data_IF_397928820407
#
_entry.id   IF_397928820407
#
_cell.length_a   1.000
_cell.length_b   1.000
_cell.length_c   1.000
_cell.angle_alpha   90.00
_cell.angle_beta   90.00
_cell.angle_gamma   90.00
#
_symmetry.space_group_name_H-M   'P 1'
#
loop_
_entity.id
_entity.type
_entity.pdbx_description
1 polymer ?
2 non-polymer ?
3 non-polymer ?
4 non-polymer ?
5 water ?
#
# COMPACT_ATOMS: atom_id res chain seq x y z
N UNK A 1 19.13 3.10 4.37
CA UNK A 1 17.68 3.03 4.08
C UNK A 1 16.81 3.28 5.32
N UNK A 2 15.63 2.64 5.37
CA UNK A 2 14.68 2.84 6.46
C UNK A 2 14.47 1.50 7.18
N UNK A 3 14.08 1.56 8.46
CA UNK A 3 13.83 0.37 9.25
C UNK A 3 12.36 0.02 9.05
N UNK A 4 12.12 -1.25 8.70
CA UNK A 4 10.81 -1.83 8.52
C UNK A 4 10.47 -2.63 9.77
N UNK A 5 9.22 -2.58 10.31
CA UNK A 5 8.13 -1.75 9.78
C UNK A 5 8.38 -0.27 9.99
N UNK A 6 7.95 0.52 9.00
CA UNK A 6 8.17 1.95 8.96
C UNK A 6 6.83 2.68 9.03
N UNK A 7 6.77 3.74 9.85
CA UNK A 7 5.58 4.61 9.88
C UNK A 7 5.85 5.95 9.20
N UNK A 8 5.05 6.29 8.16
CA UNK A 8 5.14 7.58 7.49
C UNK A 8 3.94 8.43 7.92
N UNK A 9 4.13 9.50 8.72
CA UNK A 9 3.01 10.42 8.99
C UNK A 9 2.51 11.07 7.70
N UNK A 10 1.17 11.16 7.55
CA UNK A 10 0.49 11.86 6.47
C UNK A 10 -0.22 13.08 7.07
N UNK A 11 0.45 14.25 7.15
CA UNK A 11 -0.08 15.33 8.01
C UNK A 11 -1.44 15.83 7.49
N UNK A 12 -2.51 15.76 8.29
CA UNK A 12 -3.81 16.21 7.81
C UNK A 12 -4.44 15.22 6.83
N UNK A 13 -3.97 13.98 6.93
CA UNK A 13 -4.50 12.84 6.21
C UNK A 13 -4.22 12.98 4.72
N UNK A 14 -5.04 12.32 3.90
CA UNK A 14 -4.85 12.36 2.46
C UNK A 14 -5.96 13.17 1.82
N UNK A 15 -5.80 13.43 0.53
CA UNK A 15 -6.70 14.28 -0.22
C UNK A 15 -6.43 13.95 -1.68
N UNK A 16 -7.42 14.06 -2.60
CA UNK A 16 -7.14 13.87 -4.02
C UNK A 16 -6.00 14.79 -4.47
N UNK A 17 -5.15 14.24 -5.37
CA UNK A 17 -3.93 14.85 -5.90
C UNK A 17 -2.69 14.56 -5.06
N UNK A 18 -2.85 13.84 -3.96
CA UNK A 18 -1.68 13.53 -3.14
C UNK A 18 -1.11 12.21 -3.63
N UNK A 19 0.20 12.21 -3.92
CA UNK A 19 0.89 11.03 -4.47
C UNK A 19 1.92 10.54 -3.45
N UNK A 20 1.80 9.26 -3.06
CA UNK A 20 2.68 8.67 -2.06
C UNK A 20 3.56 7.68 -2.81
N UNK A 21 4.87 7.81 -2.62
CA UNK A 21 5.85 7.01 -3.37
C UNK A 21 6.70 6.20 -2.39
N UNK A 22 6.79 4.87 -2.64
CA UNK A 22 7.50 3.93 -1.79
C UNK A 22 8.54 3.27 -2.69
N UNK A 23 9.84 3.44 -2.37
CA UNK A 23 10.93 2.84 -3.13
C UNK A 23 11.62 1.83 -2.23
N UNK A 24 11.80 0.62 -2.74
CA UNK A 24 12.59 -0.34 -1.99
C UNK A 24 12.98 -1.50 -2.91
N UNK A 25 13.43 -2.57 -2.27
CA UNK A 25 13.88 -3.75 -2.99
C UNK A 25 13.33 -4.96 -2.24
N UNK A 26 12.69 -5.89 -2.96
CA UNK A 26 12.14 -7.09 -2.32
C UNK A 26 13.29 -7.98 -1.88
N UNK A 27 13.19 -8.54 -0.67
CA UNK A 27 14.18 -9.49 -0.20
C UNK A 27 14.13 -10.77 -1.04
N UNK A 28 15.19 -11.62 -1.00
CA UNK A 28 15.13 -12.92 -1.67
C UNK A 28 14.10 -13.78 -0.93
N UNK A 29 13.40 -14.69 -1.63
CA UNK A 29 12.47 -15.61 -0.99
C UNK A 29 11.40 -14.89 -0.16
N UNK A 30 10.90 -13.76 -0.68
CA UNK A 30 9.90 -12.94 0.00
C UNK A 30 8.62 -13.75 0.18
N UNK A 31 7.90 -13.45 1.27
CA UNK A 31 6.56 -13.99 1.49
C UNK A 31 5.48 -12.92 1.39
N UNK A 32 5.74 -11.70 1.88
CA UNK A 32 4.68 -10.68 1.88
C UNK A 32 5.26 -9.26 1.87
N UNK A 33 4.46 -8.32 1.35
CA UNK A 33 4.64 -6.88 1.52
C UNK A 33 3.29 -6.34 2.04
N UNK A 34 3.31 -5.24 2.79
CA UNK A 34 2.05 -4.64 3.18
C UNK A 34 2.20 -3.12 3.30
N UNK A 35 1.23 -2.40 2.71
CA UNK A 35 1.01 -0.98 2.97
C UNK A 35 -0.29 -0.88 3.76
N UNK A 36 -0.25 -0.11 4.86
CA UNK A 36 -1.46 0.09 5.66
C UNK A 36 -1.71 1.60 5.84
N UNK A 37 -2.66 2.15 5.07
CA UNK A 37 -3.08 3.53 5.25
C UNK A 37 -4.14 3.56 6.33
N UNK A 38 -3.78 4.14 7.49
CA UNK A 38 -4.61 4.04 8.68
C UNK A 38 -5.32 5.35 9.02
N UNK A 39 -6.55 5.22 9.55
CA UNK A 39 -7.27 6.33 10.19
C UNK A 39 -7.40 5.92 11.65
N UNK A 40 -6.50 6.43 12.51
CA UNK A 40 -6.45 5.85 13.85
C UNK A 40 -6.20 4.33 13.81
N UNK A 41 -7.04 3.57 14.52
CA UNK A 41 -6.87 2.11 14.57
C UNK A 41 -7.43 1.46 13.31
N UNK A 42 -8.24 2.20 12.55
CA UNK A 42 -8.83 1.58 11.36
C UNK A 42 -7.80 1.54 10.22
N UNK A 43 -7.95 0.60 9.27
CA UNK A 43 -7.10 0.59 8.09
C UNK A 43 -7.95 0.96 6.88
N UNK A 44 -7.77 2.18 6.37
CA UNK A 44 -8.59 2.62 5.25
C UNK A 44 -8.24 1.84 4.00
N UNK A 45 -6.95 1.57 3.81
CA UNK A 45 -6.51 0.90 2.59
C UNK A 45 -5.32 0.03 2.96
N UNK A 46 -5.57 -1.29 2.88
CA UNK A 46 -4.55 -2.31 3.08
C UNK A 46 -4.23 -2.88 1.70
N UNK A 47 -2.93 -2.85 1.35
CA UNK A 47 -2.42 -3.35 0.08
C UNK A 47 -1.36 -4.39 0.39
N UNK A 48 -1.63 -5.66 0.02
CA UNK A 48 -0.89 -6.77 0.61
C UNK A 48 -0.52 -7.79 -0.47
N UNK A 49 0.61 -7.57 -1.18
CA UNK A 49 1.19 -8.63 -2.02
C UNK A 49 1.56 -9.87 -1.20
N UNK A 50 1.05 -11.03 -1.62
CA UNK A 50 1.36 -12.31 -0.98
C UNK A 50 2.06 -13.18 -2.03
N UNK A 51 3.29 -13.66 -1.73
CA UNK A 51 4.11 -14.30 -2.74
C UNK A 51 3.82 -15.79 -2.85
N UNK A 52 3.16 -16.36 -1.82
CA UNK A 52 2.82 -17.79 -1.83
C UNK A 52 1.55 -18.06 -1.03
N UNK A 53 0.41 -17.85 -1.67
CA UNK A 53 -0.86 -18.28 -1.12
C UNK A 53 -1.31 -19.45 -1.97
N UNK A 54 -1.20 -20.67 -1.44
CA UNK A 54 -1.57 -21.85 -2.22
C UNK A 54 -0.77 -21.87 -3.54
N UNK A 55 0.52 -21.51 -3.44
CA UNK A 55 1.48 -21.53 -4.54
C UNK A 55 1.09 -20.56 -5.66
N UNK A 56 0.34 -19.50 -5.31
CA UNK A 56 0.01 -18.44 -6.26
C UNK A 56 0.43 -17.10 -5.67
N UNK A 57 0.78 -16.14 -6.53
CA UNK A 57 1.12 -14.79 -6.11
C UNK A 57 -0.14 -13.96 -6.34
N UNK A 58 -0.56 -13.17 -5.34
CA UNK A 58 -1.81 -12.43 -5.41
C UNK A 58 -1.67 -11.17 -4.56
N UNK A 59 -2.28 -10.08 -5.03
CA UNK A 59 -2.33 -8.90 -4.19
C UNK A 59 -3.70 -8.88 -3.53
N UNK A 60 -3.71 -8.83 -2.20
CA UNK A 60 -4.96 -8.68 -1.45
C UNK A 60 -5.16 -7.24 -0.97
N UNK A 61 -6.32 -6.63 -1.30
CA UNK A 61 -6.62 -5.32 -0.72
C UNK A 61 -7.86 -5.39 0.18
N UNK A 62 -7.89 -4.53 1.22
CA UNK A 62 -9.05 -4.59 2.10
C UNK A 62 -9.08 -3.35 3.01
N UNK A 63 -10.11 -3.27 3.86
CA UNK A 63 -10.26 -2.18 4.82
C UNK A 63 -10.59 -2.84 6.16
N UNK A 64 -10.08 -2.27 7.26
CA UNK A 64 -10.39 -2.81 8.57
C UNK A 64 -11.11 -1.72 9.35
N UNK A 65 -12.31 -2.03 9.86
CA UNK A 65 -13.07 -1.05 10.63
C UNK A 65 -13.44 -1.67 11.97
N UNK A 66 -13.14 -0.97 13.08
CA UNK A 66 -13.43 -1.47 14.42
C UNK A 66 -12.92 -2.90 14.57
N UNK A 67 -11.69 -3.11 14.08
CA UNK A 67 -10.97 -4.37 14.22
C UNK A 67 -11.51 -5.49 13.33
N UNK A 68 -12.37 -5.19 12.37
CA UNK A 68 -12.91 -6.23 11.51
C UNK A 68 -12.50 -5.99 10.06
N UNK A 69 -11.93 -7.02 9.42
CA UNK A 69 -11.63 -6.89 7.99
C UNK A 69 -12.93 -7.00 7.20
N UNK A 70 -13.01 -6.24 6.10
CA UNK A 70 -14.15 -6.27 5.22
C UNK A 70 -13.96 -7.32 4.12
N UNK A 71 -14.59 -7.09 2.97
CA UNK A 71 -14.50 -7.99 1.83
C UNK A 71 -13.21 -7.71 1.06
N UNK A 72 -12.40 -8.75 0.81
CA UNK A 72 -11.14 -8.58 0.10
C UNK A 72 -11.40 -8.27 -1.37
N UNK A 73 -10.54 -7.43 -1.94
CA UNK A 73 -10.44 -7.27 -3.38
C UNK A 73 -9.10 -7.83 -3.81
N UNK A 74 -9.16 -8.76 -4.78
CA UNK A 74 -8.00 -9.55 -5.17
C UNK A 74 -7.65 -9.31 -6.64
N UNK A 75 -6.33 -9.23 -6.89
CA UNK A 75 -5.71 -8.91 -8.17
C UNK A 75 -4.58 -9.89 -8.41
N UNK A 76 -4.67 -10.62 -9.55
CA UNK A 76 -3.70 -11.64 -9.93
C UNK A 76 -2.53 -11.05 -10.72
N UNK A 77 -2.71 -9.85 -11.28
CA UNK A 77 -1.54 -9.16 -11.84
C UNK A 77 -0.59 -8.87 -10.68
N UNK A 78 0.66 -9.35 -10.80
CA UNK A 78 1.61 -9.33 -9.69
C UNK A 78 2.99 -8.86 -10.18
N UNK A 79 3.26 -7.54 -10.14
CA UNK A 79 4.50 -7.01 -10.70
C UNK A 79 5.81 -7.15 -9.91
N UNK A 80 5.73 -7.69 -8.69
CA UNK A 80 6.86 -7.80 -7.79
C UNK A 80 7.61 -9.10 -8.03
N UNK A 81 8.91 -9.08 -7.78
CA UNK A 81 9.76 -10.25 -7.85
C UNK A 81 10.75 -10.21 -6.70
N UNK A 82 10.96 -11.38 -6.07
CA UNK A 82 11.97 -11.51 -5.03
C UNK A 82 13.30 -10.99 -5.54
N UNK A 83 13.96 -10.16 -4.72
CA UNK A 83 15.28 -9.69 -5.09
C UNK A 83 15.31 -8.38 -5.88
N UNK A 84 14.17 -7.91 -6.42
CA UNK A 84 14.23 -6.82 -7.39
C UNK A 84 13.76 -5.49 -6.78
N UNK A 85 14.36 -4.37 -7.24
CA UNK A 85 13.94 -3.02 -6.82
C UNK A 85 12.57 -2.67 -7.42
N UNK A 86 11.73 -2.01 -6.62
CA UNK A 86 10.39 -1.63 -7.04
C UNK A 86 10.10 -0.17 -6.67
N UNK A 87 9.11 0.40 -7.37
CA UNK A 87 8.52 1.65 -6.95
C UNK A 87 7.00 1.47 -6.91
N UNK A 88 6.39 1.75 -5.74
CA UNK A 88 4.93 1.78 -5.63
C UNK A 88 4.49 3.25 -5.55
N UNK A 89 3.56 3.67 -6.44
CA UNK A 89 2.98 5.00 -6.40
C UNK A 89 1.50 4.85 -6.09
N UNK A 90 1.06 5.49 -5.01
CA UNK A 90 -0.34 5.46 -4.65
C UNK A 90 -0.85 6.88 -4.86
N UNK A 91 -1.74 7.05 -5.82
CA UNK A 91 -2.27 8.40 -6.08
C UNK A 91 -3.70 8.43 -5.55
N UNK A 92 -3.98 9.38 -4.66
CA UNK A 92 -5.34 9.56 -4.17
C UNK A 92 -6.14 10.29 -5.25
N UNK A 93 -7.22 9.65 -5.72
CA UNK A 93 -8.13 10.30 -6.66
C UNK A 93 -9.47 10.48 -5.94
N UNK A 94 -10.45 11.21 -6.51
CA UNK A 94 -11.69 11.52 -5.78
C UNK A 94 -12.48 10.31 -5.29
N UNK A 95 -12.50 9.23 -6.09
CA UNK A 95 -13.31 8.08 -5.70
C UNK A 95 -12.48 6.84 -5.33
N UNK A 96 -11.16 6.87 -5.57
CA UNK A 96 -10.35 5.68 -5.32
C UNK A 96 -8.88 6.01 -5.06
N UNK A 97 -8.17 5.04 -4.44
CA UNK A 97 -6.71 5.02 -4.53
C UNK A 97 -6.31 4.35 -5.84
N UNK A 98 -5.36 4.94 -6.58
CA UNK A 98 -4.86 4.37 -7.83
C UNK A 98 -3.41 3.98 -7.60
N UNK A 99 -3.08 2.70 -7.83
CA UNK A 99 -1.75 2.21 -7.52
C UNK A 99 -1.05 1.83 -8.82
N UNK A 100 0.17 2.33 -9.00
CA UNK A 100 1.00 1.91 -10.11
C UNK A 100 2.31 1.37 -9.54
N UNK A 101 2.87 0.31 -10.15
CA UNK A 101 4.14 -0.24 -9.69
C UNK A 101 5.11 -0.17 -10.87
N UNK A 102 6.28 0.43 -10.66
CA UNK A 102 7.29 0.47 -11.72
C UNK A 102 6.70 1.16 -12.95
N UNK A 103 5.90 2.23 -12.69
CA UNK A 103 5.32 3.10 -13.70
C UNK A 103 4.23 2.42 -14.52
N UNK A 104 3.76 1.24 -14.09
CA UNK A 104 2.67 0.59 -14.78
C UNK A 104 1.46 0.52 -13.85
N UNK A 105 0.30 0.94 -14.37
CA UNK A 105 -0.93 0.89 -13.59
C UNK A 105 -1.20 -0.54 -13.15
N UNK A 106 -1.63 -0.69 -11.88
CA UNK A 106 -1.83 -2.00 -11.30
C UNK A 106 -3.30 -2.18 -10.91
N UNK A 107 -3.81 -1.29 -10.06
CA UNK A 107 -5.18 -1.46 -9.58
C UNK A 107 -5.70 -0.15 -9.02
N UNK A 108 -7.00 -0.11 -8.79
CA UNK A 108 -7.65 0.97 -8.06
C UNK A 108 -8.51 0.33 -6.98
N UNK A 109 -8.67 1.07 -5.89
CA UNK A 109 -9.44 0.58 -4.76
C UNK A 109 -10.35 1.71 -4.31
N UNK A 110 -11.66 1.50 -4.45
CA UNK A 110 -12.64 2.56 -4.18
C UNK A 110 -12.61 2.94 -2.70
N UNK A 111 -12.86 4.22 -2.40
CA UNK A 111 -12.76 4.67 -1.01
C UNK A 111 -13.93 4.08 -0.22
N UNK A 112 -13.63 3.38 0.87
CA UNK A 112 -14.67 2.90 1.77
C UNK A 112 -14.72 3.83 2.98
N UNK A 113 -13.53 4.18 3.48
CA UNK A 113 -13.39 5.23 4.48
C UNK A 113 -13.56 6.59 3.78
N UNK A 114 -14.41 7.45 4.35
CA UNK A 114 -14.80 8.68 3.64
C UNK A 114 -14.01 9.88 4.17
N UNK A 115 -13.55 9.80 5.43
CA UNK A 115 -12.87 10.94 6.04
C UNK A 115 -11.39 10.89 5.63
N UNK A 116 -11.13 11.24 4.37
CA UNK A 116 -9.78 11.13 3.82
C UNK A 116 -8.76 11.91 4.67
N UNK A 117 -9.19 13.08 5.18
CA UNK A 117 -8.28 13.95 5.93
C UNK A 117 -7.98 13.40 7.33
N UNK A 118 -8.48 12.19 7.65
CA UNK A 118 -8.14 11.57 8.93
C UNK A 118 -7.28 10.30 8.75
N UNK A 119 -6.96 9.94 7.50
CA UNK A 119 -6.06 8.83 7.18
C UNK A 119 -4.63 9.35 7.30
N UNK A 120 -4.12 9.35 8.53
CA UNK A 120 -2.99 10.20 8.88
C UNK A 120 -1.68 9.41 9.05
N UNK A 121 -1.65 8.10 8.74
CA UNK A 121 -0.38 7.40 8.81
C UNK A 121 -0.34 6.31 7.75
N UNK A 122 0.86 6.08 7.22
CA UNK A 122 1.05 4.92 6.35
C UNK A 122 2.08 4.03 7.01
N UNK A 123 1.68 2.79 7.30
CA UNK A 123 2.61 1.77 7.76
C UNK A 123 3.10 0.95 6.57
N UNK A 124 4.42 0.73 6.53
CA UNK A 124 5.05 -0.05 5.46
C UNK A 124 5.81 -1.20 6.11
N UNK A 125 5.47 -2.44 5.71
CA UNK A 125 6.04 -3.60 6.38
C UNK A 125 6.25 -4.75 5.38
N UNK A 126 6.89 -5.83 5.87
CA UNK A 126 7.09 -7.01 5.04
C UNK A 126 8.55 -7.24 4.63
N UNK A 127 8.71 -8.10 3.62
CA UNK A 127 10.01 -8.64 3.28
C UNK A 127 10.68 -7.73 2.26
N UNK A 128 10.98 -6.48 2.66
CA UNK A 128 11.63 -5.53 1.76
C UNK A 128 12.80 -4.87 2.50
N UNK A 129 13.75 -4.39 1.69
CA UNK A 129 14.63 -3.33 2.15
C UNK A 129 13.95 -2.05 1.69
N UNK A 130 13.59 -1.17 2.63
CA UNK A 130 12.92 0.05 2.21
C UNK A 130 13.92 1.20 2.02
N UNK A 131 13.90 1.84 0.84
CA UNK A 131 14.85 2.90 0.53
C UNK A 131 14.29 4.28 0.89
N UNK A 132 13.05 4.56 0.45
CA UNK A 132 12.46 5.88 0.67
C UNK A 132 10.95 5.75 0.70
N UNK A 133 10.29 6.67 1.43
CA UNK A 133 8.84 6.73 1.41
C UNK A 133 8.48 8.20 1.58
N UNK A 134 7.69 8.76 0.66
CA UNK A 134 7.46 10.20 0.69
C UNK A 134 6.15 10.52 -0.02
N UNK A 135 5.76 11.80 -0.02
CA UNK A 135 4.54 12.20 -0.71
C UNK A 135 4.78 13.57 -1.32
N UNK A 136 3.95 13.90 -2.29
CA UNK A 136 4.02 15.17 -2.98
C UNK A 136 2.62 15.47 -3.52
N UNK A 137 2.30 16.76 -3.64
CA UNK A 137 1.00 17.12 -4.18
C UNK A 137 1.20 17.36 -5.67
N UNK A 138 0.41 16.69 -6.51
CA UNK A 138 0.60 16.83 -7.95
C UNK A 138 -0.60 17.54 -8.58
X LIG B 1 -7.73 -14.39 9.02
X LIG B 1 -8.02 -16.46 5.54
X LIG B 1 -7.32 -15.75 4.38
X LIG B 1 -7.75 -14.28 4.33
X LIG B 1 -7.62 -13.61 5.69
X LIG B 1 -8.40 -14.44 6.73
X LIG B 1 -7.80 -15.74 6.77
X LIG B 1 -7.50 -17.87 5.76
X LIG B 1 -6.14 -17.82 6.19
X LIG B 1 -7.76 -16.37 3.19
X LIG B 1 -7.04 -13.58 3.31
X LIG B 1 -8.29 -13.84 8.11
X LIG B 1 -8.91 -12.57 8.34
X LIG C 1 -5.77 -11.63 6.71
X LIG C 1 -4.35 -11.24 7.10
X LIG C 1 -4.30 -9.74 7.36
X LIG C 1 -4.88 -8.97 6.18
X LIG C 1 -6.30 -9.46 5.89
X LIG C 1 -6.92 -8.80 4.66
X LIG C 1 -4.01 -11.90 8.31
X LIG C 1 -2.96 -9.32 7.67
X LIG C 1 -4.09 -9.19 5.01
X LIG C 1 -6.24 -10.87 5.60
X LIG C 1 -8.28 -9.25 4.46
X LIG C 1 -5.89 -13.38 6.25
X LIG D 1 -5.60 15.00 -12.54
X LIG E 1 -14.87 -2.72 4.58
X LIG F 1 -15.25 7.55 7.35
#
# INVERSE_FOLDING_TARGET
PLIVPYNLPLPGGVVPRMLITILGTVKPNANRIALDFQRGNDVAFHFNPRFNENNRRVIVCNTKLDNNWGREERQSVFPFESGKPFKIQVLVEPDHFKVAVNDAHLLQYNHRVKKLNEISKLGISGDIDLTSASYTMI
VPQ O7 C5' C4' C3' C2' C1' O5' C6' O6' O4' O3' C7 N1
YIO C1 C2 C3 C4 C5 C6 O2 O3 O4 O5 O6 S1
MG MG
MG MG
MG MG
#
